data_IF_368720355261
#
_entry.id   IF_368720355261
#
_cell.length_a   1.000
_cell.length_b   1.000
_cell.length_c   1.000
_cell.angle_alpha   90.00
_cell.angle_beta   90.00
_cell.angle_gamma   90.00
#
_symmetry.space_group_name_H-M   'P 1'
#
loop_
_entity.id
_entity.type
_entity.pdbx_description
1 polymer ?
#
# COMPACT_ATOMS: atom_id res chain seq x y z
N UNK A 1 58.07 13.87 -58.93
CA UNK A 1 58.76 13.52 -57.35
C UNK A 1 57.87 14.22 -56.14
N UNK A 2 57.47 13.04 -55.50
CA UNK A 2 55.87 12.84 -54.27
C UNK A 2 56.46 14.33 -52.92
N UNK A 3 55.42 14.44 -52.81
CA UNK A 3 54.87 15.26 -51.42
C UNK A 3 55.21 15.02 -50.02
N UNK A 4 55.92 15.57 -48.82
CA UNK A 4 55.03 15.76 -48.04
C UNK A 4 55.17 16.81 -47.29
N UNK A 5 53.89 17.85 -47.01
CA UNK A 5 53.40 17.74 -45.52
C UNK A 5 54.28 18.02 -44.65
N UNK A 6 53.90 19.24 -43.84
CA UNK A 6 54.20 19.53 -42.69
C UNK A 6 53.56 20.69 -42.32
N UNK A 7 52.32 21.18 -42.07
CA UNK A 7 51.59 21.55 -41.24
C UNK A 7 51.03 21.47 -39.95
N UNK A 8 52.15 21.80 -38.99
CA UNK A 8 52.18 21.83 -37.12
C UNK A 8 53.08 23.04 -37.06
N UNK A 9 52.71 23.57 -36.06
CA UNK A 9 52.31 23.25 -34.99
C UNK A 9 52.10 24.94 -34.32
N UNK A 10 51.09 25.63 -34.52
CA UNK A 10 50.59 26.83 -33.67
C UNK A 10 48.84 26.88 -33.06
N UNK A 11 48.95 26.26 -32.44
CA UNK A 11 47.56 25.94 -31.43
C UNK A 11 47.78 27.41 -30.34
N UNK A 12 46.28 28.27 -30.76
CA UNK A 12 46.73 29.49 -29.67
C UNK A 12 46.57 29.00 -28.29
N UNK A 13 47.28 29.60 -27.48
CA UNK A 13 46.81 29.40 -26.11
C UNK A 13 45.67 29.34 -25.49
N UNK A 14 44.35 30.49 -26.22
CA UNK A 14 43.32 30.28 -26.18
C UNK A 14 42.79 29.50 -26.61
N UNK A 15 42.98 28.25 -27.47
CA UNK A 15 42.49 27.53 -27.85
C UNK A 15 42.83 25.96 -26.98
N UNK A 16 43.90 25.91 -26.51
CA UNK A 16 44.23 25.20 -25.55
C UNK A 16 43.48 25.42 -24.09
N UNK A 17 43.68 26.43 -23.83
CA UNK A 17 43.09 26.74 -22.24
C UNK A 17 40.77 26.40 -22.33
N UNK A 18 40.50 26.89 -23.99
CA UNK A 18 39.32 26.55 -24.13
C UNK A 18 39.06 24.96 -24.21
N UNK A 19 39.78 24.29 -25.27
CA UNK A 19 40.37 22.34 -24.67
C UNK A 19 40.20 22.46 -23.30
N UNK A 20 41.21 22.72 -22.94
CA UNK A 20 41.53 22.37 -21.65
C UNK A 20 39.90 22.87 -20.36
N UNK A 21 39.31 23.87 -20.98
CA UNK A 21 37.96 24.05 -19.86
C UNK A 21 36.80 22.84 -20.59
N UNK A 22 36.55 22.44 -22.11
CA UNK A 22 36.04 21.61 -22.24
C UNK A 22 36.36 20.08 -21.86
N UNK A 23 37.84 19.79 -21.61
CA UNK A 23 38.06 18.85 -21.46
C UNK A 23 37.76 18.52 -19.79
N UNK A 24 37.84 19.44 -19.14
CA UNK A 24 38.06 19.63 -17.41
C UNK A 24 36.28 19.62 -17.53
N UNK A 25 35.27 19.81 -17.99
CA UNK A 25 33.74 20.37 -18.02
C UNK A 25 33.26 18.93 -18.21
N UNK A 26 34.04 17.73 -19.35
CA UNK A 26 33.75 16.75 -19.39
C UNK A 26 33.82 15.65 -18.56
N UNK A 27 34.92 16.21 -18.02
CA UNK A 27 35.73 14.76 -17.12
C UNK A 27 34.52 15.12 -15.85
N UNK A 28 34.46 16.39 -15.07
CA UNK A 28 33.34 16.46 -14.45
C UNK A 28 31.89 15.70 -14.57
N UNK A 29 31.86 15.76 -15.92
CA UNK A 29 30.09 14.97 -16.28
C UNK A 29 30.21 13.87 -15.97
N UNK A 30 31.52 13.22 -16.50
CA UNK A 30 31.79 11.84 -17.08
C UNK A 30 31.58 11.01 -15.06
N UNK A 31 32.64 12.31 -14.05
CA UNK A 31 32.38 11.77 -12.54
C UNK A 31 31.18 11.66 -12.17
N UNK A 32 30.30 12.79 -12.39
CA UNK A 32 29.18 13.18 -11.97
C UNK A 32 28.33 12.20 -12.00
N UNK A 33 28.41 11.78 -13.70
CA UNK A 33 27.30 10.74 -14.43
C UNK A 33 28.06 9.07 -13.35
N UNK A 34 28.99 8.91 -13.28
CA UNK A 34 29.60 7.30 -12.52
C UNK A 34 29.65 7.85 -10.67
N UNK A 35 29.36 8.79 -10.48
CA UNK A 35 28.96 8.91 -8.96
C UNK A 35 27.37 8.71 -9.09
N UNK A 36 26.76 9.15 -10.07
CA UNK A 36 25.26 8.88 -9.91
C UNK A 36 25.05 7.59 -10.65
N UNK A 37 25.66 6.89 -11.25
CA UNK A 37 25.43 5.53 -11.67
C UNK A 37 25.79 4.37 -9.88
N UNK A 38 26.50 4.96 -9.48
CA UNK A 38 27.10 4.30 -8.25
C UNK A 38 25.74 4.66 -6.66
N UNK A 39 25.28 5.71 -7.15
CA UNK A 39 24.01 5.61 -6.33
C UNK A 39 22.79 4.74 -6.77
N UNK A 40 22.57 4.47 -8.34
CA UNK A 40 21.85 3.54 -8.72
C UNK A 40 21.59 2.19 -8.68
N UNK A 41 22.79 1.95 -8.15
CA UNK A 41 23.37 0.52 -7.57
C UNK A 41 22.22 -0.39 -6.33
N UNK A 42 21.07 0.65 -6.47
CA UNK A 42 20.46 0.20 -5.04
C UNK A 42 19.07 0.70 -5.22
N UNK A 43 18.26 0.03 -6.08
CA UNK A 43 16.81 -0.01 -6.50
C UNK A 43 15.74 1.04 -6.45
N UNK A 44 15.25 1.17 -7.89
CA UNK A 44 13.84 1.39 -8.36
C UNK A 44 12.95 -0.15 -7.69
N UNK A 45 12.68 -0.09 -6.43
CA UNK A 45 11.82 -0.93 -6.07
C UNK A 45 10.78 -0.12 -5.63
N UNK A 46 10.01 -0.20 -6.90
CA UNK A 46 8.24 0.07 -6.13
C UNK A 46 7.97 -1.16 -6.51
N UNK A 47 7.18 -1.48 -4.57
CA UNK A 47 6.98 -2.11 -4.21
C UNK A 47 6.91 -2.10 -2.48
N UNK A 48 5.75 -1.79 -1.67
CA UNK A 48 5.78 -1.82 -0.07
C UNK A 48 6.18 -3.00 0.49
N UNK A 49 7.75 -2.55 1.33
CA UNK A 49 8.31 -3.58 1.51
C UNK A 49 8.85 -3.34 3.67
N UNK A 50 8.00 -2.99 4.28
CA UNK A 50 8.72 -2.99 6.05
C UNK A 50 8.52 -4.09 6.18
N UNK A 51 9.89 -4.04 7.07
CA UNK A 51 9.96 -5.72 7.74
C UNK A 51 11.46 -6.05 7.89
N UNK A 52 12.42 -5.09 9.01
CA UNK A 52 13.41 -5.28 9.86
C UNK A 52 13.86 -6.80 10.44
N UNK A 53 14.75 -7.21 10.45
CA UNK A 53 15.27 -7.96 11.44
C UNK A 53 15.94 -9.30 11.13
N UNK A 54 17.26 -9.45 11.33
CA UNK A 54 18.01 -10.33 11.01
C UNK A 54 18.54 -11.49 11.43
N UNK A 55 18.09 -12.34 10.99
CA UNK A 55 18.16 -14.06 11.66
C UNK A 55 18.38 -14.97 9.86
N UNK A 56 19.72 -15.59 9.88
CA UNK A 56 20.28 -16.42 9.16
C UNK A 56 19.35 -17.05 8.19
N UNK A 57 19.96 -16.74 6.77
CA UNK A 57 19.03 -17.43 5.52
C UNK A 57 19.49 -18.70 5.60
N UNK A 58 18.61 -19.35 5.49
CA UNK A 58 18.21 -21.08 5.45
C UNK A 58 17.61 -21.46 4.12
N UNK A 59 18.46 -20.73 2.60
CA UNK A 59 17.71 -21.62 1.99
C UNK A 59 16.42 -22.04 0.87
N UNK A 60 15.53 -21.13 1.48
CA UNK A 60 14.20 -21.42 0.94
C UNK A 60 13.07 -19.57 0.72
N UNK A 61 14.07 -19.18 1.49
CA UNK A 61 13.00 -17.35 1.36
C UNK A 61 12.88 -16.22 0.66
N UNK A 62 13.99 -16.92 -0.85
CA UNK A 62 13.63 -15.68 -1.94
C UNK A 62 12.69 -16.23 -2.68
N UNK A 63 11.52 -17.56 -2.93
CA UNK A 63 10.58 -17.76 -3.25
C UNK A 63 9.37 -16.69 -2.57
N UNK A 64 8.88 -15.65 -3.82
CA UNK A 64 7.63 -15.16 -3.29
C UNK A 64 6.88 -15.92 -2.83
N UNK A 65 6.45 -15.95 -0.94
CA UNK A 65 5.60 -17.19 -0.97
C UNK A 65 4.07 -16.69 -1.23
N UNK A 66 3.42 -18.08 -2.39
CA UNK A 66 2.20 -17.32 -2.65
C UNK A 66 1.40 -17.13 -1.70
N UNK A 67 0.75 -15.82 -1.83
CA UNK A 67 -0.42 -15.22 -1.33
C UNK A 67 -1.26 -16.41 -1.09
N UNK A 68 -1.60 -17.41 0.07
CA UNK A 68 -2.17 -18.42 0.45
C UNK A 68 -3.84 -17.79 -0.26
N UNK A 69 -4.22 -18.11 -0.64
CA UNK A 69 -5.71 -17.38 -1.05
C UNK A 69 -6.67 -17.32 -0.04
N UNK A 70 -7.65 -16.73 0.14
CA UNK A 70 -8.76 -16.77 0.95
C UNK A 70 -9.55 -17.52 0.76
N UNK A 71 -9.22 -19.33 1.33
CA UNK A 71 -10.11 -20.30 0.61
C UNK A 71 -12.09 -19.87 1.54
N UNK A 72 -12.04 -18.64 2.03
CA UNK A 72 -14.32 -18.70 2.18
C UNK A 72 -14.03 -17.43 1.46
N UNK A 73 -15.66 -17.85 1.51
CA UNK A 73 -16.32 -16.49 0.15
C UNK A 73 -16.30 -15.47 0.66
N UNK A 74 -15.76 -14.07 0.22
CA UNK A 74 -16.14 -12.65 0.58
C UNK A 74 -15.09 -12.33 1.51
N UNK A 75 -13.80 -13.22 1.75
CA UNK A 75 -12.37 -13.07 1.91
C UNK A 75 -11.50 -12.73 0.67
N UNK A 76 -10.43 -11.26 1.44
CA UNK A 76 -9.30 -10.91 1.24
C UNK A 76 -8.32 -10.86 1.78
N UNK A 77 -7.14 -11.26 0.98
CA UNK A 77 -5.86 -11.40 2.31
C UNK A 77 -5.44 -10.21 2.37
N UNK A 78 -4.98 -9.54 2.90
CA UNK A 78 -4.41 -8.52 3.67
C UNK A 78 -2.98 -8.64 4.36
N UNK A 79 -2.11 -8.14 3.92
CA UNK A 79 -0.55 -8.00 4.18
C UNK A 79 -0.13 -6.92 5.40
N UNK A 80 -0.75 -6.47 5.54
CA UNK A 80 -0.69 -5.30 7.02
C UNK A 80 -2.30 -4.47 7.15
N UNK A 81 -2.69 -4.94 8.12
CA UNK A 81 -3.80 -4.02 8.70
C UNK A 81 -3.66 -3.71 10.04
N UNK A 82 -4.43 -2.58 10.39
CA UNK A 82 -4.13 -1.93 11.96
C UNK A 82 -5.19 -2.84 12.92
N UNK A 83 -5.35 -3.26 13.47
CA UNK A 83 -6.24 -3.66 14.40
C UNK A 83 -7.21 -2.57 14.59
N UNK A 84 -8.52 -2.84 14.46
CA UNK A 84 -9.66 -2.09 14.60
C UNK A 84 -10.03 -1.57 13.11
N UNK A 85 -9.13 -2.01 12.46
CA UNK A 85 -9.67 -1.48 11.21
C UNK A 85 -9.23 -2.24 9.99
N UNK A 86 -9.34 -4.03 10.59
CA UNK A 86 -9.01 -4.79 10.16
C UNK A 86 -10.55 -5.16 8.66
N UNK A 87 -11.85 -5.38 9.47
CA UNK A 87 -12.80 -5.73 8.65
C UNK A 87 -14.33 -5.18 9.91
N UNK A 88 -14.85 -4.84 9.13
CA UNK A 88 -16.35 -4.36 9.25
C UNK A 88 -16.85 -5.84 10.29
N UNK A 89 -17.70 -5.71 11.58
CA UNK A 89 -18.58 -7.24 11.74
C UNK A 89 -19.59 -6.68 12.20
N UNK A 90 -20.81 -7.66 12.32
CA UNK A 90 -22.56 -7.43 11.86
C UNK A 90 -22.77 -6.76 13.42
N UNK A 91 -22.04 -6.86 14.51
CA UNK A 91 -22.38 -6.03 15.52
C UNK A 91 -21.40 -4.64 15.58
N UNK A 92 -20.48 -4.17 14.60
CA UNK A 92 -19.68 -3.14 14.80
C UNK A 92 -19.42 -3.26 12.97
N UNK A 93 -20.44 -2.60 12.48
CA UNK A 93 -20.54 -2.65 10.98
C UNK A 93 -20.06 -1.33 10.26
N UNK A 94 -19.10 -0.48 11.13
CA UNK A 94 -17.85 0.71 11.28
C UNK A 94 -16.89 0.26 11.41
N UNK A 95 -15.94 0.95 10.29
CA UNK A 95 -14.09 0.38 10.53
C UNK A 95 -13.91 1.53 11.15
N UNK A 96 -12.95 1.27 12.26
CA UNK A 96 -12.28 2.76 12.76
C UNK A 96 -13.25 3.08 13.91
N UNK A 97 -13.36 4.14 14.76
CA UNK A 97 -12.45 5.53 14.20
C UNK A 97 -10.93 5.63 14.30
N UNK A 98 -10.63 4.42 15.39
CA UNK A 98 -9.12 4.30 15.59
C UNK A 98 -8.39 3.07 14.99
N UNK A 99 -7.52 3.03 14.12
CA UNK A 99 -6.76 1.85 13.91
C UNK A 99 -5.69 2.07 14.69
N UNK A 100 -4.93 0.82 15.35
CA UNK A 100 -3.77 0.71 15.85
C UNK A 100 -2.79 0.48 14.58
N UNK A 101 -1.29 0.64 15.36
CA UNK A 101 -0.73 0.57 14.35
C UNK A 101 0.27 -0.50 13.72
N UNK A 102 -0.37 -1.97 14.27
CA UNK A 102 -0.31 -3.11 14.85
C UNK A 102 -0.22 -3.43 13.37
N UNK A 103 0.24 -4.33 12.70
CA UNK A 103 0.54 -4.99 11.08
C UNK A 103 0.10 -6.50 11.46
N UNK A 104 -1.23 -6.88 11.21
CA UNK A 104 -2.23 -8.03 11.51
C UNK A 104 -2.33 -8.45 10.12
N UNK A 105 -1.48 -9.81 9.58
CA UNK A 105 -1.53 -10.23 8.17
C UNK A 105 -3.21 -11.54 8.38
N UNK A 106 -3.55 -11.40 7.24
CA UNK A 106 -4.23 -12.74 7.01
C UNK A 106 -5.69 -12.15 5.94
N UNK A 107 -6.76 -12.90 6.40
CA UNK A 107 -8.17 -13.36 5.57
C UNK A 107 -8.99 -12.39 6.39
N UNK A 108 -9.60 -11.38 5.63
CA UNK A 108 -10.43 -10.36 6.19
C UNK A 108 -11.49 -10.20 5.22
N UNK A 109 -12.66 -9.86 5.65
CA UNK A 109 -13.95 -9.71 4.72
C UNK A 109 -13.81 -8.40 4.22
N UNK A 110 -13.82 -8.59 2.57
CA UNK A 110 -13.64 -7.62 1.35
C UNK A 110 -14.68 -6.52 2.09
N UNK A 111 -14.86 -5.16 1.21
CA UNK A 111 -15.24 -3.54 1.89
C UNK A 111 -16.79 -4.50 1.32
N UNK A 112 -17.87 -3.84 2.17
CA UNK A 112 -19.63 -4.17 2.13
C UNK A 112 -20.08 -5.51 2.54
N UNK A 113 -19.21 -6.25 3.17
CA UNK A 113 -18.96 -7.61 3.58
C UNK A 113 -18.89 -7.46 5.61
N UNK A 114 -19.62 -8.10 5.98
CA UNK A 114 -19.25 -7.82 7.91
C UNK A 114 -18.81 -9.77 8.01
N UNK A 115 -18.17 -9.50 9.19
CA UNK A 115 -17.81 -11.12 9.44
C UNK A 115 -19.32 -11.25 10.73
N UNK A 116 -20.14 -12.62 10.55
CA UNK A 116 -21.12 -13.10 11.45
C UNK A 116 -20.17 -13.54 12.51
N UNK A 117 -21.04 -13.95 13.63
CA UNK A 117 -20.73 -14.19 14.86
C UNK A 117 -20.20 -16.16 14.48
N UNK A 118 -21.00 -16.78 12.95
CA UNK A 118 -20.03 -18.20 12.60
C UNK A 118 -18.47 -17.87 11.99
N UNK A 119 -18.39 -16.09 11.97
CA UNK A 119 -16.90 -16.32 11.18
C UNK A 119 -17.33 -16.43 9.88
N UNK A 120 -18.33 -16.07 8.80
CA UNK A 120 -18.70 -16.04 7.65
C UNK A 120 -18.89 -14.65 7.21
N UNK A 121 -18.10 -13.90 6.10
CA UNK A 121 -18.61 -12.70 5.42
C UNK A 121 -19.67 -12.59 4.90
N UNK A 122 -20.53 -11.90 5.07
CA UNK A 122 -21.83 -11.76 4.92
C UNK A 122 -22.61 -10.56 4.45
N UNK A 123 -23.63 -10.45 3.81
CA UNK A 123 -24.07 -9.36 3.26
C UNK A 123 -24.95 -8.36 4.49
N UNK A 124 -25.03 -7.31 4.95
CA UNK A 124 -25.57 -6.42 5.93
C UNK A 124 -27.01 -7.04 5.48
N UNK A 125 -27.69 -7.29 5.22
CA UNK A 125 -28.97 -8.06 4.70
C UNK A 125 -29.24 -9.10 5.96
N UNK A 126 -28.30 -10.12 5.70
CA UNK A 126 -27.53 -11.16 6.51
C UNK A 126 -27.39 -11.22 7.79
N UNK A 127 -26.94 -10.00 8.19
CA UNK A 127 -26.26 -9.79 9.94
C UNK A 127 -27.97 -9.68 10.63
N UNK A 128 -28.74 -8.57 9.64
CA UNK A 128 -29.62 -8.16 10.05
C UNK A 128 -30.87 -9.69 10.12
N UNK A 129 -31.19 -10.58 9.85
CA UNK A 129 -31.50 -11.80 9.65
C UNK A 129 -31.32 -12.94 11.16
N UNK A 130 -29.93 -12.38 10.79
CA UNK A 130 -29.43 -13.42 12.15
C UNK A 130 -29.23 -12.33 13.35
N UNK A 131 -29.72 -11.08 13.66
CA UNK A 131 -30.12 -10.46 14.46
C UNK A 131 -31.16 -10.70 15.59
N UNK A 132 -32.25 -10.63 14.32
CA UNK A 132 -33.46 -10.89 14.89
C UNK A 132 -34.27 -12.25 15.66
N UNK A 133 -33.01 -13.59 15.51
CA UNK A 133 -33.50 -14.49 16.50
C UNK A 133 -33.18 -14.34 18.21
N UNK A 134 -32.65 -12.91 18.31
CA UNK A 134 -32.23 -13.11 19.56
C UNK A 134 -32.80 -11.77 20.79
N UNK A 135 -34.04 -11.38 19.70
CA UNK A 135 -34.38 -10.09 20.39
C UNK A 135 -36.37 -10.25 20.15
N UNK A 136 -37.09 -10.88 21.21
CA UNK A 136 -38.21 -10.50 21.53
C UNK A 136 -38.79 -9.17 21.66
N UNK A 137 -39.63 -8.47 20.92
CA UNK A 137 -40.09 -7.11 21.24
C UNK A 137 -39.07 -5.72 20.21
N UNK A 138 -39.42 -5.70 19.09
CA UNK A 138 -37.89 -4.96 18.78
C UNK A 138 -38.33 -3.42 18.83
N UNK A 139 -37.72 -2.70 18.71
CA UNK A 139 -37.55 -1.65 18.68
C UNK A 139 -36.00 -0.95 18.44
N UNK A 140 -35.51 -0.43 17.79
CA UNK A 140 -34.02 -0.36 17.11
C UNK A 140 -33.06 0.19 17.68
N UNK A 141 -33.21 0.50 19.48
CA UNK A 141 -32.88 1.44 20.09
C UNK A 141 -31.03 1.65 20.48
N UNK A 142 -30.84 -0.06 19.58
CA UNK A 142 -28.92 -0.04 19.70
C UNK A 142 -28.47 -0.17 18.03
N UNK A 143 -29.61 0.50 16.74
CA UNK A 143 -28.52 0.37 16.01
C UNK A 143 -28.40 1.96 15.83
N UNK A 144 -26.62 2.44 15.83
CA UNK A 144 -26.66 4.03 15.40
C UNK A 144 -27.11 4.30 13.71
N UNK A 145 -27.64 3.18 13.16
CA UNK A 145 -27.86 3.96 11.33
C UNK A 145 -28.98 3.19 11.02
N UNK A 146 -30.13 2.77 11.95
CA UNK A 146 -31.40 2.08 11.46
C UNK A 146 -31.90 3.60 11.78
N UNK A 147 -32.12 4.35 10.34
CA UNK A 147 -32.81 5.25 10.76
C UNK A 147 -34.23 5.22 10.84
N UNK A 148 -35.33 5.81 11.63
CA UNK A 148 -36.61 5.59 11.54
C UNK A 148 -37.47 6.31 10.40
N UNK A 149 -37.64 5.22 9.45
CA UNK A 149 -38.84 5.63 8.23
C UNK A 149 -39.80 6.52 8.90
N UNK A 150 -39.71 7.60 8.90
CA UNK A 150 -41.24 8.54 9.57
C UNK A 150 -42.50 8.47 9.10
N UNK A 151 -42.90 7.34 9.59
CA UNK A 151 -44.33 7.15 9.73
C UNK A 151 -45.21 6.83 10.47
N UNK A 152 -45.76 8.11 11.04
CA UNK A 152 -47.00 7.99 11.80
C UNK A 152 -47.09 8.93 13.02
N UNK A 153 -47.53 10.23 13.32
CA UNK A 153 -48.42 10.89 13.66
C UNK A 153 -47.71 10.92 15.39
N UNK A 154 -47.15 12.20 15.70
CA UNK A 154 -47.59 12.69 16.56
C UNK A 154 -48.67 13.50 17.28
N UNK A 155 -49.28 12.77 18.78
CA UNK A 155 -50.53 13.77 18.93
C UNK A 155 -49.25 15.07 19.82
N UNK A 156 -49.44 16.28 19.14
CA UNK A 156 -49.66 17.30 20.26
C UNK A 156 -50.43 17.67 21.39
N UNK A 157 -49.89 17.15 22.64
CA UNK A 157 -50.64 17.67 23.86
C UNK A 157 -50.37 18.72 24.34
N UNK A 158 -51.28 19.29 24.48
CA UNK A 158 -52.06 20.63 24.81
C UNK A 158 -51.22 21.00 26.31
#
# INVERSE_FOLDING_TARGET
MYKPMHQFLHTPHSERLNMAKFAIGLLLVLVTCAFVSFTEGAQSISSDFQGSDGLLIGGKDWWPRPKRPCRRKNEVYKSCVGTGCEEAKCWKPTIGPVCHYDCKRGCFCATGFYRDYRGKCVSWNKCLKQMYPWYPGGRYSWLPYAEPLYTGVVPVAF
#
